data_IF_058153774251
#
_entry.id   IF_058153774251
#
_cell.length_a   1.000
_cell.length_b   1.000
_cell.length_c   1.000
_cell.angle_alpha   90.00
_cell.angle_beta   90.00
_cell.angle_gamma   90.00
#
_symmetry.space_group_name_H-M   'P 1'
#
loop_
_entity.id
_entity.type
_entity.pdbx_description
1 polymer ?
#
# COMPACT_ATOMS: atom_id res chain seq x y z
N UNK A 1 22.96 -16.51 1.94
CA UNK A 1 22.04 -17.24 1.39
C UNK A 1 20.78 -16.72 2.93
N UNK A 2 20.54 -15.58 2.45
CA UNK A 2 19.36 -14.74 3.46
C UNK A 2 18.46 -14.21 2.47
N UNK A 3 17.18 -14.90 1.93
CA UNK A 3 16.16 -14.36 1.59
C UNK A 3 15.71 -13.91 2.44
N UNK A 4 15.55 -12.55 2.66
CA UNK A 4 15.24 -11.66 3.44
C UNK A 4 13.57 -11.24 3.04
N UNK A 5 12.61 -12.31 2.77
CA UNK A 5 11.60 -12.07 2.31
C UNK A 5 10.76 -10.68 3.02
N UNK A 6 11.08 -9.67 2.53
CA UNK A 6 10.61 -8.14 3.05
C UNK A 6 9.27 -8.00 2.46
N UNK A 7 8.09 -8.52 2.90
CA UNK A 7 6.79 -8.57 1.98
C UNK A 7 6.47 -6.68 2.62
N UNK A 8 6.28 -6.66 1.10
CA UNK A 8 5.67 -5.33 0.65
C UNK A 8 4.36 -5.03 0.78
N UNK A 9 3.64 -4.69 0.89
CA UNK A 9 2.59 -4.40 0.62
C UNK A 9 1.14 -3.94 1.06
N UNK A 10 -0.02 -3.41 0.48
CA UNK A 10 -0.99 -2.17 0.65
C UNK A 10 -1.70 -2.30 1.92
N UNK A 11 -1.83 -1.04 2.75
CA UNK A 11 -2.98 -1.11 3.74
C UNK A 11 -4.45 -0.84 2.96
N UNK A 12 -5.35 -1.70 3.35
CA UNK A 12 -6.88 -1.59 2.44
C UNK A 12 -7.73 -1.00 3.61
N UNK A 13 -8.31 0.23 3.96
CA UNK A 13 -8.96 1.36 4.57
C UNK A 13 -10.20 0.57 4.12
N UNK A 14 -10.99 0.28 2.82
CA UNK A 14 -11.99 -0.50 2.44
C UNK A 14 -12.05 -1.52 1.20
N UNK A 15 -12.89 -2.55 1.11
CA UNK A 15 -12.83 -3.22 0.10
C UNK A 15 -14.44 -3.33 -0.80
N UNK A 16 -14.51 -3.15 -1.69
CA UNK A 16 -16.15 -3.82 -2.12
C UNK A 16 -15.79 -4.51 -3.25
N UNK A 17 -16.67 -5.32 -3.51
CA UNK A 17 -16.80 -6.24 -5.11
C UNK A 17 -15.77 -5.47 -5.49
N UNK A 18 -15.49 -4.75 -6.44
CA UNK A 18 -14.43 -4.11 -7.47
C UNK A 18 -13.62 -3.51 -7.25
N UNK A 19 -13.37 -2.49 -5.57
CA UNK A 19 -12.59 -1.68 -5.84
C UNK A 19 -12.07 -2.14 -4.42
N UNK A 20 -10.52 -1.60 -4.41
CA UNK A 20 -9.97 -0.97 -3.28
C UNK A 20 -9.58 0.03 -2.65
N UNK A 21 -9.93 0.25 -1.29
CA UNK A 21 -9.55 2.07 -0.89
C UNK A 21 -8.60 1.66 -0.25
N UNK A 22 -7.27 2.23 -1.04
CA UNK A 22 -6.08 2.09 0.44
C UNK A 22 -5.85 3.10 0.97
N UNK A 23 -4.92 3.69 1.86
CA UNK A 23 -4.22 4.46 2.84
C UNK A 23 -3.49 5.28 1.54
N UNK A 24 -3.07 6.41 1.52
CA UNK A 24 -1.89 6.82 0.50
C UNK A 24 -0.99 6.82 2.25
N UNK A 25 0.00 6.32 1.95
CA UNK A 25 1.63 6.65 2.96
C UNK A 25 2.25 8.09 2.27
N UNK A 26 1.75 8.70 1.48
CA UNK A 26 2.30 10.26 1.35
C UNK A 26 1.39 11.06 1.01
N UNK A 27 0.35 10.98 1.73
CA UNK A 27 -0.62 11.93 2.19
C UNK A 27 0.10 13.59 2.66
N UNK A 28 1.30 13.27 3.09
CA UNK A 28 1.93 14.24 3.51
C UNK A 28 3.61 14.23 3.05
N UNK A 29 4.41 15.66 2.85
CA UNK A 29 5.69 15.14 2.29
C UNK A 29 6.36 15.72 3.54
N UNK A 30 7.54 15.57 3.59
CA UNK A 30 8.80 15.15 4.69
C UNK A 30 9.05 16.30 5.63
N UNK A 31 7.76 17.63 5.12
CA UNK A 31 7.67 18.79 5.77
C UNK A 31 6.08 18.61 6.73
N UNK A 32 5.40 17.59 6.50
CA UNK A 32 4.44 17.91 6.67
C UNK A 32 3.19 18.30 5.83
N UNK A 33 3.34 19.15 5.00
CA UNK A 33 2.68 19.58 3.65
C UNK A 33 1.61 18.33 3.27
N UNK A 34 0.33 18.34 3.23
CA UNK A 34 -0.45 17.85 2.01
C UNK A 34 -0.28 18.13 0.73
N UNK A 35 0.03 16.72 0.49
CA UNK A 35 0.65 16.60 -0.88
C UNK A 35 -0.41 15.49 -1.68
N UNK A 36 -1.26 15.06 -1.38
CA UNK A 36 -2.01 13.82 -1.86
C UNK A 36 -3.33 14.09 -0.80
N UNK A 37 -4.57 13.24 -1.69
CA UNK A 37 -5.93 12.83 -1.05
C UNK A 37 -5.29 11.44 0.08
N UNK A 38 -6.42 11.47 1.41
CA UNK A 38 -5.78 10.24 2.47
C UNK A 38 -5.75 9.16 1.91
N UNK A 39 -6.60 8.74 1.14
CA UNK A 39 -7.08 7.92 0.36
C UNK A 39 -6.65 7.51 -1.10
N UNK A 40 -7.03 6.50 -1.31
CA UNK A 40 -6.70 6.09 -2.95
C UNK A 40 -7.74 5.15 -3.39
N UNK A 41 -8.72 5.59 -4.37
CA UNK A 41 -9.41 4.28 -4.04
C UNK A 41 -9.27 3.53 -6.17
N UNK A 42 -8.85 2.26 -5.66
CA UNK A 42 -8.61 1.94 -7.50
C UNK A 42 -9.40 0.58 -7.64
N UNK A 43 -9.49 0.23 -8.97
CA UNK A 43 -10.02 -1.08 -9.14
C UNK A 43 -9.56 -2.07 -8.75
N UNK A 44 -9.92 -3.40 -8.14
CA UNK A 44 -9.02 -4.77 -7.80
C UNK A 44 -7.71 -5.13 -8.80
N UNK A 45 -8.72 -4.59 -10.27
CA UNK A 45 -7.61 -4.87 -11.29
C UNK A 45 -6.63 -4.09 -11.90
N UNK A 46 -6.89 -2.67 -11.45
CA UNK A 46 -5.70 -2.15 -11.25
C UNK A 46 -4.89 -2.18 -10.37
N UNK A 47 -5.11 -2.59 -8.99
CA UNK A 47 -4.62 -2.42 -7.65
C UNK A 47 -3.50 -3.40 -7.80
N UNK A 48 -4.13 -4.51 -8.78
CA UNK A 48 -3.36 -5.95 -9.27
C UNK A 48 -2.22 -4.87 -9.93
N UNK A 49 -2.32 -4.50 -11.50
CA UNK A 49 -1.63 -4.38 -12.50
C UNK A 49 -0.71 -3.70 -12.23
N UNK A 50 -0.74 -2.60 -11.08
CA UNK A 50 0.23 -1.11 -10.27
C UNK A 50 1.05 -1.90 -9.71
N UNK A 51 0.74 -2.37 -8.90
CA UNK A 51 1.47 -2.86 -7.79
C UNK A 51 2.22 -4.23 -8.48
N UNK A 52 1.63 -4.75 -10.02
CA UNK A 52 2.35 -5.56 -10.46
C UNK A 52 3.60 -5.03 -11.02
N UNK A 53 3.70 -3.85 -12.16
CA UNK A 53 3.89 -3.67 -13.49
C UNK A 53 4.75 -2.24 -13.42
N UNK A 54 4.30 -1.42 -11.83
CA UNK A 54 4.57 0.10 -12.31
C UNK A 54 5.30 0.30 -10.81
N UNK A 55 6.77 -0.04 -10.82
CA UNK A 55 7.89 0.38 -9.30
C UNK A 55 7.47 1.79 -8.93
N UNK A 56 7.28 2.34 -10.13
CA UNK A 56 6.55 3.85 -8.92
C UNK A 56 5.72 3.63 -8.15
N UNK A 57 5.11 3.83 -8.20
CA UNK A 57 3.49 3.20 -7.78
C UNK A 57 3.55 2.39 -6.38
N UNK A 58 4.36 1.31 -6.69
CA UNK A 58 4.81 0.29 -5.17
C UNK A 58 5.44 1.24 -4.44
N UNK A 59 6.69 2.28 -4.87
CA UNK A 59 7.14 3.05 -3.48
C UNK A 59 5.87 3.91 -2.93
N UNK A 60 5.37 4.39 -3.16
CA UNK A 60 3.88 5.30 -2.86
C UNK A 60 3.08 4.17 -1.82
N UNK A 61 2.69 3.04 -2.45
CA UNK A 61 1.68 2.32 -1.75
C UNK A 61 2.28 1.16 -1.50
N UNK A 62 3.22 0.98 -0.71
CA UNK A 62 3.73 -0.23 -0.12
C UNK A 62 4.06 0.34 0.69
N UNK A 63 3.94 -0.47 1.95
CA UNK A 63 4.66 -0.63 3.06
C UNK A 63 4.98 -2.23 3.72
N UNK A 64 6.11 -2.11 4.43
CA UNK A 64 7.04 -3.48 5.08
C UNK A 64 5.38 -3.99 5.94
N UNK A 65 5.30 -5.20 5.86
CA UNK A 65 4.35 -6.10 7.05
C UNK A 65 4.26 -5.82 8.58
N UNK A 66 5.97 -5.35 8.72
CA UNK A 66 6.35 -5.38 10.38
C UNK A 66 5.58 -3.56 10.21
N UNK A 67 6.05 -2.50 9.66
CA UNK A 67 5.17 -1.47 9.74
C UNK A 67 4.00 -1.38 10.10
N UNK A 68 3.31 -2.37 9.18
CA UNK A 68 1.65 -1.90 8.74
C UNK A 68 1.17 -2.66 10.33
N UNK A 69 1.57 -3.70 10.74
CA UNK A 69 1.24 -4.20 11.52
C UNK A 69 1.31 -3.88 13.01
N UNK A 70 2.39 -3.21 13.30
CA UNK A 70 3.10 -1.64 13.98
C UNK A 70 1.76 -0.70 14.15
N UNK A 71 2.20 0.33 13.01
CA UNK A 71 1.57 1.41 12.93
C UNK A 71 0.05 1.42 12.75
N UNK A 72 -0.65 0.18 12.16
CA UNK A 72 -2.05 0.32 11.59
C UNK A 72 -2.52 -1.18 11.90
N UNK A 73 -2.67 -1.48 13.18
CA UNK A 73 -3.06 -3.08 13.53
C UNK A 73 -4.33 -2.78 12.88
N UNK A 74 -5.22 -2.27 12.96
CA UNK A 74 -6.77 -2.43 12.29
C UNK A 74 -7.03 -2.41 11.25
N UNK A 75 -5.94 -1.57 10.38
CA UNK A 75 -6.18 -1.99 9.02
C UNK A 75 -5.70 -3.29 8.24
N UNK A 76 -6.67 -3.45 7.27
CA UNK A 76 -6.35 -4.75 6.79
C UNK A 76 -5.39 -4.76 5.66
N UNK A 77 -3.93 -5.62 5.61
CA UNK A 77 -2.94 -5.69 5.36
C UNK A 77 -3.27 -6.39 3.65
N UNK A 78 -2.73 -6.54 2.36
CA UNK A 78 -2.65 -7.59 1.68
C UNK A 78 -1.52 -7.05 0.85
N UNK A 79 -0.53 -8.08 0.96
CA UNK A 79 0.69 -8.44 -0.10
C UNK A 79 0.32 -9.23 -1.43
N UNK A 80 1.43 -8.22 -1.91
CA UNK A 80 1.21 -8.49 -3.90
C UNK A 80 2.05 -8.63 -4.50
N UNK A 81 3.34 -8.65 -3.51
CA UNK A 81 4.76 -9.43 -3.86
C UNK A 81 5.27 -10.04 -2.71
N UNK A 82 6.05 -11.23 -2.70
CA UNK A 82 7.28 -11.78 -1.88
C UNK A 82 8.52 -10.92 -2.58
N UNK A 83 9.60 -10.01 -2.09
CA UNK A 83 10.61 -9.77 -2.33
C UNK A 83 11.20 -10.05 -2.15
#
# INVERSE_FOLDING_TARGET
>A
MTETNQYVGALVVHEDDYQYTCKNLKEFDEQGNKIGDPTITISKSQARYILENIPNAQSQLLISKELAEKDYPELKWVSVKEL
#
